data_IF_818726067415
#
_entry.id   IF_818726067415
#
_cell.length_a   1.000
_cell.length_b   1.000
_cell.length_c   1.000
_cell.angle_alpha   90.00
_cell.angle_beta   90.00
_cell.angle_gamma   90.00
#
_symmetry.space_group_name_H-M   'P 1'
#
loop_
_entity.id
_entity.type
_entity.pdbx_description
1 polymer ?
#
# COMPACT_ATOMS: atom_id res chain seq x y z
N UNK A 1 8.71 7.84 -15.53
CA UNK A 1 7.71 7.12 -15.00
C UNK A 1 7.90 8.07 -13.71
N UNK A 2 6.60 8.18 -13.08
CA UNK A 2 6.54 8.98 -12.20
C UNK A 2 6.06 8.04 -10.82
N UNK A 3 5.90 8.37 -9.64
CA UNK A 3 5.69 8.09 -8.31
C UNK A 3 3.99 7.26 -8.55
N UNK A 4 3.46 6.43 -8.55
CA UNK A 4 2.17 6.14 -8.45
C UNK A 4 1.70 5.42 -7.13
N UNK A 5 2.59 5.83 -6.37
CA UNK A 5 2.06 5.70 -4.93
C UNK A 5 1.72 7.34 -4.70
N UNK A 6 0.17 8.07 -4.19
CA UNK A 6 0.27 9.06 -3.55
C UNK A 6 1.31 9.77 -3.21
N UNK A 7 1.96 10.53 -3.29
CA UNK A 7 3.79 11.40 -2.47
C UNK A 7 2.74 12.30 -1.30
N UNK A 8 2.61 11.31 -0.03
CA UNK A 8 2.10 12.39 0.85
C UNK A 8 2.47 13.27 1.64
N UNK A 9 2.06 15.00 1.15
CA UNK A 9 2.88 15.87 1.31
C UNK A 9 1.86 16.80 2.78
N UNK A 10 1.26 15.67 3.34
CA UNK A 10 0.30 16.48 4.56
C UNK A 10 1.16 16.06 5.71
N UNK A 11 0.75 16.48 6.98
CA UNK A 11 1.41 16.53 8.36
C UNK A 11 1.62 14.53 8.78
N UNK A 12 2.75 14.44 8.78
CA UNK A 12 3.12 13.14 9.02
C UNK A 12 2.35 12.73 10.51
N UNK A 13 1.82 12.04 10.77
CA UNK A 13 1.13 11.61 12.05
C UNK A 13 2.91 12.17 13.11
N UNK A 14 2.44 12.72 14.17
CA UNK A 14 3.35 13.25 14.89
C UNK A 14 4.10 11.96 15.57
N UNK A 15 5.61 12.25 14.91
CA UNK A 15 7.06 11.24 15.29
C UNK A 15 7.75 11.05 13.90
N UNK A 16 9.05 10.88 14.49
CA UNK A 16 9.88 10.50 13.44
C UNK A 16 9.22 8.60 13.33
N UNK A 17 10.25 8.42 12.95
CA UNK A 17 9.91 6.59 12.74
C UNK A 17 10.39 6.14 14.47
N UNK A 18 9.41 5.72 14.65
CA UNK A 18 9.32 5.25 16.45
C UNK A 18 8.83 3.85 16.50
N UNK A 19 10.02 2.86 16.88
CA UNK A 19 9.43 1.94 16.95
C UNK A 19 8.66 1.14 18.34
N UNK A 20 8.37 2.47 19.69
CA UNK A 20 7.70 2.48 20.86
C UNK A 20 5.88 2.49 19.92
N UNK A 21 6.01 2.93 18.80
CA UNK A 21 4.46 3.38 18.18
C UNK A 21 3.98 1.70 17.34
N UNK A 22 4.80 0.89 17.67
CA UNK A 22 4.50 -0.54 16.68
C UNK A 22 4.31 -1.43 17.96
N UNK A 23 2.90 -2.47 17.78
CA UNK A 23 2.25 -3.30 18.97
C UNK A 23 3.21 -4.51 18.84
N UNK A 24 4.74 -4.64 18.75
CA UNK A 24 5.60 -5.56 18.69
C UNK A 24 4.93 -6.56 17.60
N UNK A 25 4.34 -6.62 16.52
CA UNK A 25 3.91 -7.22 15.70
C UNK A 25 3.81 -6.76 14.43
N UNK A 26 4.42 -5.39 14.37
CA UNK A 26 4.35 -4.70 13.06
C UNK A 26 2.89 -4.02 12.69
N UNK A 27 2.33 -4.14 14.04
CA UNK A 27 0.53 -3.14 13.94
C UNK A 27 1.10 -1.93 14.89
N UNK A 28 -0.05 -0.78 14.08
CA UNK A 28 0.12 0.32 15.19
C UNK A 28 -1.65 0.60 15.68
N UNK A 29 -1.14 0.98 16.75
CA UNK A 29 -2.96 1.27 17.84
C UNK A 29 -3.46 2.27 17.47
N UNK A 30 -4.71 2.27 17.11
CA UNK A 30 -5.39 4.33 16.72
C UNK A 30 -4.65 4.90 16.21
N UNK A 31 -4.02 4.56 14.82
CA UNK A 31 -3.77 5.61 13.78
C UNK A 31 -4.56 5.40 13.17
N UNK A 32 -5.32 6.99 12.25
CA UNK A 32 -5.51 7.48 11.91
C UNK A 32 -4.69 7.56 10.30
N UNK A 33 -4.87 7.48 9.28
CA UNK A 33 -4.49 6.92 7.72
C UNK A 33 -4.67 8.38 7.49
N UNK A 34 -3.14 8.66 6.94
CA UNK A 34 -2.96 10.15 6.19
C UNK A 34 -3.78 10.43 4.93
N UNK A 35 -5.19 11.36 5.28
CA UNK A 35 -5.76 11.60 4.25
C UNK A 35 -5.76 12.65 2.89
N UNK A 36 -5.47 11.89 2.09
CA UNK A 36 -5.31 13.00 1.04
C UNK A 36 -5.54 13.84 -0.02
N UNK A 37 -6.47 15.11 1.15
CA UNK A 37 -7.68 16.02 0.89
C UNK A 37 -6.70 16.99 -0.45
N UNK A 38 -7.38 16.51 -1.72
CA UNK A 38 -7.09 17.32 -2.64
C UNK A 38 -6.02 16.99 -3.65
N UNK A 39 -4.21 16.53 -2.95
CA UNK A 39 -3.33 16.98 -3.67
C UNK A 39 -3.19 15.82 -4.74
N UNK A 40 -2.16 15.61 -5.23
CA UNK A 40 -1.20 15.07 -6.25
C UNK A 40 -3.20 13.86 -7.32
N UNK A 41 -2.56 12.62 -6.84
CA UNK A 41 -2.27 11.85 -7.22
C UNK A 41 -3.91 11.34 -6.66
N UNK A 42 -4.88 12.07 -5.71
CA UNK A 42 -6.27 11.77 -5.06
C UNK A 42 -7.04 12.36 -5.50
N UNK A 43 -8.33 10.90 -5.28
CA UNK A 43 -9.16 11.56 -6.54
C UNK A 43 -9.17 10.68 -7.75
N UNK A 44 -7.90 10.32 -8.34
CA UNK A 44 -7.65 9.79 -9.65
C UNK A 44 -8.15 8.17 -9.61
N UNK A 45 -8.82 7.73 -10.51
CA UNK A 45 -9.11 6.27 -10.37
C UNK A 45 -8.18 5.18 -11.44
N UNK A 46 -7.50 4.45 -11.62
CA UNK A 46 -6.65 3.47 -11.89
C UNK A 46 -7.45 2.16 -12.34
N UNK A 47 -7.19 1.47 -13.42
CA UNK A 47 -8.03 0.10 -13.27
C UNK A 47 -6.08 -0.55 -12.86
N UNK A 48 -6.54 -1.58 -12.00
CA UNK A 48 -6.03 -2.34 -12.13
C UNK A 48 -6.00 -3.75 -11.88
N UNK A 49 -4.91 -4.72 -12.32
CA UNK A 49 -4.81 -5.96 -12.29
C UNK A 49 -3.83 -6.67 -12.07
N UNK A 50 -3.78 -7.85 -11.13
CA UNK A 50 -2.79 -8.94 -10.29
C UNK A 50 -2.20 -9.94 -12.08
N UNK A 51 -0.82 -9.68 -11.79
CA UNK A 51 0.01 -10.70 -12.38
C UNK A 51 1.01 -11.29 -11.80
N UNK A 52 0.96 -11.63 -10.41
CA UNK A 52 1.41 -12.70 -9.68
C UNK A 52 1.35 -12.14 -8.32
N UNK A 53 2.40 -13.41 -7.58
CA UNK A 53 2.60 -12.82 -6.24
C UNK A 53 3.98 -12.19 -6.46
N UNK A 54 4.11 -10.97 -5.48
CA UNK A 54 5.29 -10.09 -5.18
C UNK A 54 6.67 -11.61 -4.70
N UNK A 55 6.22 -12.05 -3.84
CA UNK A 55 7.33 -13.17 -3.20
C UNK A 55 7.37 -14.32 -4.06
N UNK A 56 6.77 -14.55 -4.68
CA UNK A 56 6.77 -16.11 -5.54
C UNK A 56 5.88 -17.09 -4.78
N UNK A 57 4.60 -16.37 -4.32
CA UNK A 57 3.94 -17.44 -3.21
C UNK A 57 3.54 -18.58 -4.98
N UNK A 58 3.16 -19.74 -3.87
CA UNK A 58 2.63 -20.63 -4.97
C UNK A 58 1.13 -21.34 -4.52
N UNK A 59 0.75 -21.32 -3.88
CA UNK A 59 -0.75 -21.40 -3.16
C UNK A 59 -1.45 -19.53 -3.40
N UNK A 60 -2.71 -20.22 -3.93
CA UNK A 60 -3.56 -19.18 -4.41
C UNK A 60 -3.00 -18.90 -6.19
N UNK A 61 -3.83 -17.64 -6.55
CA UNK A 61 -3.66 -17.26 -8.13
C UNK A 61 -4.19 -15.61 -8.06
N UNK A 62 -3.81 -15.14 -9.19
CA UNK A 62 -4.62 -13.86 -9.78
C UNK A 62 -6.25 -14.15 -10.68
N UNK A 63 -7.22 -13.42 -10.07
CA UNK A 63 -8.30 -13.76 -10.85
C UNK A 63 -8.82 -14.07 -12.30
N UNK A 64 -7.80 -13.24 -12.57
CA UNK A 64 -7.95 -12.49 -13.88
C UNK A 64 -8.98 -11.23 -14.16
N UNK A 65 -9.19 -10.86 -13.21
CA UNK A 65 -10.32 -9.20 -13.15
C UNK A 65 -9.30 -7.99 -13.04
N UNK A 66 -10.03 -7.30 -13.57
CA UNK A 66 -9.74 -5.88 -13.66
C UNK A 66 -10.62 -5.11 -12.79
N UNK A 67 -10.04 -4.18 -11.65
CA UNK A 67 -10.89 -3.62 -11.00
C UNK A 67 -10.70 -1.90 -10.68
N UNK A 68 -11.41 -1.35 -10.72
CA UNK A 68 -11.18 0.13 -11.18
C UNK A 68 -11.23 0.75 -9.58
N UNK A 69 -10.17 1.17 -9.01
CA UNK A 69 -10.16 1.49 -7.21
C UNK A 69 -9.89 3.50 -7.82
N UNK A 70 -9.85 3.97 -6.83
CA UNK A 70 -9.80 5.00 -6.71
C UNK A 70 -9.21 5.69 -5.72
N UNK A 71 -8.02 6.21 -5.89
CA UNK A 71 -7.13 6.75 -4.76
C UNK A 71 -7.98 8.09 -3.80
N UNK A 72 -8.14 7.46 -2.73
CA UNK A 72 -8.97 8.17 -0.73
C UNK A 72 -7.39 8.08 -0.19
N UNK A 73 -6.72 7.60 0.04
CA UNK A 73 -5.83 7.53 1.04
C UNK A 73 -4.38 7.91 0.72
N UNK A 74 -3.27 8.26 1.77
CA UNK A 74 -2.24 8.26 1.38
C UNK A 74 -1.70 6.71 2.23
N UNK A 75 -0.09 6.42 1.44
CA UNK A 75 0.59 5.52 2.03
C UNK A 75 2.01 6.31 2.47
N UNK A 76 2.56 7.07 3.16
CA UNK A 76 3.92 7.92 3.30
C UNK A 76 4.69 6.54 4.21
N UNK A 77 5.81 6.51 3.84
CA UNK A 77 7.14 5.49 4.83
C UNK A 77 7.22 6.09 6.16
N UNK A 78 6.38 7.02 6.28
CA UNK A 78 7.08 7.82 7.92
C UNK A 78 5.86 7.10 8.56
N UNK A 79 4.70 6.63 7.97
CA UNK A 79 3.45 6.69 8.64
C UNK A 79 3.35 5.05 9.93
N UNK A 80 3.32 4.80 11.48
CA UNK A 80 3.11 3.39 11.64
C UNK A 80 2.88 2.50 11.09
N UNK A 81 1.57 2.89 10.75
CA UNK A 81 1.00 2.10 9.90
C UNK A 81 1.83 1.29 8.65
N UNK A 82 2.41 2.29 8.20
CA UNK A 82 3.20 1.46 6.99
C UNK A 82 4.75 1.04 7.51
N UNK A 83 5.28 1.59 8.44
CA UNK A 83 6.54 1.14 8.84
C UNK A 83 7.11 0.27 9.69
N UNK A 84 5.71 0.01 10.79
CA UNK A 84 5.47 -0.80 11.79
C UNK A 84 5.82 -2.18 10.59
N UNK A 85 4.76 -2.40 9.49
CA UNK A 85 5.13 -3.37 8.82
C UNK A 85 5.94 -4.32 8.51
N UNK A 86 7.34 -3.70 8.35
CA UNK A 86 8.51 -4.06 8.49
C UNK A 86 9.43 -4.89 9.50
N UNK A 87 9.98 -5.76 8.69
CA UNK A 87 11.13 -6.06 9.87
C UNK A 87 11.45 -5.75 10.62
N UNK A 88 11.95 -4.26 10.30
CA UNK A 88 13.59 -3.93 11.18
C UNK A 88 11.98 -3.16 12.55
N UNK A 89 11.00 -3.25 12.46
CA UNK A 89 9.76 -2.75 13.62
C UNK A 89 9.01 -3.77 14.25
N UNK A 90 9.44 -5.29 13.83
CA UNK A 90 8.88 -6.36 14.37
C UNK A 90 7.48 -6.82 13.26
N UNK A 91 7.56 -6.37 12.14
CA UNK A 91 6.48 -6.83 11.31
C UNK A 91 7.04 -7.64 10.36
N UNK A 92 6.35 -8.65 9.34
CA UNK A 92 7.09 -9.85 8.53
C UNK A 92 7.12 -9.27 6.73
N UNK A 93 7.23 -8.01 6.58
CA UNK A 93 6.66 -7.35 5.13
C UNK A 93 7.88 -7.05 4.89
N UNK A 94 9.03 -7.43 3.87
CA UNK A 94 9.87 -7.04 3.14
C UNK A 94 10.15 -5.54 3.17
N UNK A 95 11.16 -4.94 3.47
CA UNK A 95 11.20 -3.24 3.25
C UNK A 95 10.71 -2.78 1.68
N UNK A 96 11.50 -3.71 0.85
CA UNK A 96 11.02 -3.02 -0.53
C UNK A 96 9.44 -3.04 -1.20
N UNK A 97 8.99 -3.92 -0.24
CA UNK A 97 7.29 -3.10 -0.16
C UNK A 97 6.41 -2.85 0.62
N UNK A 98 7.14 -1.90 1.66
CA UNK A 98 6.46 -0.80 2.34
C UNK A 98 6.21 0.44 1.26
N UNK A 99 5.27 1.22 1.67
CA UNK A 99 4.79 2.51 0.75
C UNK A 99 5.97 3.19 0.58
N UNK A 100 6.07 3.62 -0.79
CA UNK A 100 7.37 4.86 -0.74
C UNK A 100 8.63 4.00 -0.89
N UNK A 101 8.60 2.62 -0.72
CA UNK A 101 10.09 2.24 -1.07
C UNK A 101 10.89 2.81 -2.96
N UNK A 102 11.61 2.87 -2.39
CA UNK A 102 12.59 3.56 -3.54
C UNK A 102 12.64 2.23 -4.88
N UNK A 103 12.17 3.31 -6.09
CA UNK A 103 11.97 2.61 -7.07
C UNK A 103 10.89 1.91 -7.64
N UNK A 104 9.71 1.43 -6.11
CA UNK A 104 8.43 1.16 -6.52
C UNK A 104 7.67 1.69 -6.66
N UNK A 105 6.27 1.44 -7.10
CA UNK A 105 5.08 1.81 -7.67
C UNK A 105 3.98 0.91 -6.86
N UNK A 106 3.28 1.21 -5.41
CA UNK A 106 2.40 0.78 -4.47
C UNK A 106 1.49 1.48 -4.87
N UNK A 107 0.68 0.56 -4.24
CA UNK A 107 -0.89 0.99 -3.80
C UNK A 107 -1.27 0.02 -2.51
N UNK A 108 -1.86 0.42 -1.46
CA UNK A 108 -2.60 0.02 -0.58
C UNK A 108 -3.83 -0.78 -0.56
N UNK A 109 -3.80 -1.03 -1.08
CA UNK A 109 -5.60 -1.55 -2.11
C UNK A 109 -6.32 -2.85 -0.62
N UNK A 110 -7.64 -1.79 -0.09
CA UNK A 110 -8.26 -2.32 0.66
C UNK A 110 -8.59 -3.50 0.38
N UNK A 111 -8.64 -4.46 1.25
CA UNK A 111 -8.50 -5.72 2.06
C UNK A 111 -9.94 -6.16 0.69
N UNK A 112 -11.09 -5.92 0.73
CA UNK A 112 -12.44 -6.14 -0.12
C UNK A 112 -12.07 -6.14 -1.30
N UNK A 113 -11.57 -5.59 -1.84
CA UNK A 113 -11.10 -5.54 -3.18
C UNK A 113 -9.43 -5.98 -3.44
N UNK A 114 -9.06 -6.02 -2.72
CA UNK A 114 -7.59 -7.31 -2.91
C UNK A 114 -8.34 -8.23 -3.30
N UNK A 115 -9.49 -9.07 -2.13
CA UNK A 115 -10.05 -10.26 -2.92
C UNK A 115 -10.80 -10.14 -4.06
N UNK A 116 -11.13 -9.46 -4.63
CA UNK A 116 -11.59 -9.69 -6.24
C UNK A 116 -10.44 -9.82 -7.24
N UNK A 117 -9.42 -8.93 -6.96
CA UNK A 117 -7.67 -9.38 -8.05
C UNK A 117 -6.99 -10.96 -7.30
N UNK A 118 -6.71 -10.69 -6.07
CA UNK A 118 -6.62 -12.82 -6.25
C UNK A 118 -6.77 -13.29 -4.67
N UNK A 119 -6.18 -14.90 -4.76
CA UNK A 119 -6.27 -15.61 -3.58
C UNK A 119 -4.61 -15.66 -2.78
N UNK A 120 -4.08 -14.91 -3.68
CA UNK A 120 -2.58 -15.14 -2.89
C UNK A 120 -2.74 -14.57 -1.24
N UNK A 121 -1.93 -14.81 -0.78
CA UNK A 121 -2.10 -14.17 0.77
C UNK A 121 -0.84 -13.03 0.87
N UNK A 122 -0.17 -13.18 0.17
CA UNK A 122 0.91 -11.57 0.16
C UNK A 122 0.39 -10.66 -0.77
N UNK A 123 1.77 -9.62 -0.69
CA UNK A 123 1.63 -8.45 -1.77
C UNK A 123 1.58 -9.07 -3.04
N UNK A 124 0.84 -8.26 -4.11
CA UNK A 124 0.85 -8.51 -5.40
C UNK A 124 1.69 -7.91 -6.30
N UNK A 125 2.18 -8.14 -7.61
CA UNK A 125 2.91 -7.82 -8.90
C UNK A 125 1.00 -7.25 -9.12
N UNK A 126 1.12 -6.05 -9.47
CA UNK A 126 -0.02 -5.55 -10.85
C UNK A 126 0.20 -4.77 -11.63
N UNK A 127 -0.61 -4.58 -12.67
CA UNK A 127 -0.70 -3.61 -13.82
C UNK A 127 -1.42 -2.42 -13.34
N UNK A 128 -1.34 -1.37 -13.49
CA UNK A 128 -1.67 -0.23 -13.36
C UNK A 128 -1.98 0.58 -14.39
N UNK A 129 -3.29 1.03 -14.64
CA UNK A 129 -3.43 1.97 -15.81
C UNK A 129 -4.64 2.92 -15.23
N UNK A 130 -4.10 4.19 -16.03
CA UNK A 130 -5.45 5.55 -15.00
C UNK A 130 -6.35 5.60 -16.54
N UNK A 131 -7.32 5.45 -15.39
CA UNK A 131 -8.83 5.66 -15.91
C UNK A 131 -9.60 6.58 -15.24
N UNK A 132 -10.73 7.08 -15.71
CA UNK A 132 -11.77 8.36 -15.33
C UNK A 132 -12.41 7.24 -14.13
N UNK A 133 -12.59 8.15 -13.37
CA UNK A 133 -13.98 7.85 -12.49
C UNK A 133 -14.75 8.61 -13.58
#
# INVERSE_FOLDING_TARGET
MSDLSPLWTGSPCSGTKDASKCNGHGGCTNCAGPACSNEQQCGHCFNVRCTGSLDGETGGACTGNTIKVKIIDACPATHPANYCKIAAFGGTIPDREACEASGVNALDIATTARSALSSFQGNLNIDIEATSC
#
